data_IF_830356460779
#
_entry.id   IF_830356460779
#
_cell.length_a   1.000
_cell.length_b   1.000
_cell.length_c   1.000
_cell.angle_alpha   90.00
_cell.angle_beta   90.00
_cell.angle_gamma   90.00
#
_symmetry.space_group_name_H-M   'P 1'
#
loop_
_entity.id
_entity.type
_entity.pdbx_description
1 polymer ?
#
# COMPACT_ATOMS: atom_id res chain seq x y z
N UNK A 1 2.26 11.58 12.15
CA UNK A 1 2.44 10.68 11.37
C UNK A 1 2.93 10.96 10.04
N UNK A 2 4.25 10.28 9.89
CA UNK A 2 4.98 9.95 8.11
C UNK A 2 4.63 8.61 7.66
N UNK A 3 4.11 9.29 6.07
CA UNK A 3 4.43 7.84 5.31
C UNK A 3 5.52 6.74 5.28
N UNK A 4 6.46 6.94 5.99
CA UNK A 4 7.62 6.20 6.37
C UNK A 4 7.38 5.50 7.38
N UNK A 5 6.39 5.12 7.85
CA UNK A 5 5.99 4.77 9.42
C UNK A 5 5.63 3.28 8.85
N UNK A 6 5.95 2.18 9.25
CA UNK A 6 5.94 0.46 9.35
C UNK A 6 4.59 0.45 9.38
N UNK A 7 3.78 1.07 10.23
CA UNK A 7 2.13 0.85 10.11
C UNK A 7 1.66 1.24 9.26
N UNK A 8 1.79 2.04 8.36
CA UNK A 8 1.28 2.21 6.91
C UNK A 8 1.71 1.58 5.75
N UNK A 9 0.73 1.35 5.05
CA UNK A 9 0.28 0.38 4.45
C UNK A 9 1.31 1.04 2.78
N UNK A 10 2.37 0.49 2.53
CA UNK A 10 3.17 0.83 1.17
C UNK A 10 2.65 0.44 -0.06
N UNK A 11 1.73 -0.77 -0.53
CA UNK A 11 0.84 -0.82 -1.55
C UNK A 11 0.33 0.18 -1.34
N UNK A 12 -0.67 0.69 -0.52
CA UNK A 12 -1.52 1.62 -0.75
C UNK A 12 -1.22 3.39 -1.05
N UNK A 13 -0.32 3.45 -0.62
CA UNK A 13 0.54 4.72 -1.01
C UNK A 13 0.92 4.62 -2.03
N UNK A 14 0.73 3.23 -3.08
CA UNK A 14 1.50 3.37 -4.39
C UNK A 14 -0.38 3.05 -5.66
N UNK A 15 -1.63 2.84 -4.86
CA UNK A 15 -2.56 3.03 -5.50
C UNK A 15 -2.98 1.43 -5.73
N UNK A 16 -2.10 -0.09 -5.03
CA UNK A 16 -1.69 -1.51 -5.01
C UNK A 16 -2.57 -2.22 -4.40
N UNK A 17 -3.15 -1.43 -3.00
CA UNK A 17 -3.35 -2.28 -2.11
C UNK A 17 -4.43 -3.86 -2.46
N UNK A 18 -4.15 -4.69 -2.21
CA UNK A 18 -5.19 -5.74 -2.53
C UNK A 18 -6.81 -5.58 -1.86
N UNK A 19 -6.71 -5.07 -0.51
CA UNK A 19 -7.67 -5.30 0.23
C UNK A 19 -8.51 -3.95 0.13
N UNK A 20 -8.15 -2.96 -0.62
CA UNK A 20 -8.49 -1.82 -1.15
C UNK A 20 -9.38 -2.26 -1.93
N UNK A 21 -8.63 -2.23 -3.31
CA UNK A 21 -9.33 -2.86 -5.17
C UNK A 21 -10.11 -4.08 -4.52
N UNK A 22 -9.95 -5.27 -3.63
CA UNK A 22 -11.13 -6.33 -3.82
C UNK A 22 -12.29 -5.67 -2.76
N UNK A 23 -12.17 -5.16 -2.31
CA UNK A 23 -13.19 -4.58 -1.39
C UNK A 23 -14.62 -4.66 -2.17
N UNK A 24 -15.78 -5.28 -1.65
CA UNK A 24 -16.93 -5.32 -1.91
C UNK A 24 -17.21 -6.48 -3.46
N UNK A 25 -15.67 -7.01 -3.25
CA UNK A 25 -15.94 -8.10 -4.38
C UNK A 25 -16.02 -9.88 -3.88
N UNK A 26 -16.45 -10.54 -4.93
CA UNK A 26 -16.58 -12.31 -4.23
C UNK A 26 -15.19 -12.84 -3.29
N UNK A 27 -14.22 -12.10 -3.52
CA UNK A 27 -12.88 -11.84 -2.67
C UNK A 27 -12.59 -11.21 -1.80
N UNK A 28 -13.86 -10.43 -1.19
CA UNK A 28 -13.12 -9.56 -0.09
C UNK A 28 -12.38 -10.21 0.92
N UNK A 29 -11.20 -9.40 1.43
CA UNK A 29 -10.06 -9.92 1.95
C UNK A 29 -10.80 -8.86 3.58
N UNK A 30 -11.55 -8.31 3.91
CA UNK A 30 -11.83 -7.68 4.65
C UNK A 30 -11.15 -6.55 4.93
N UNK A 31 -10.93 -5.27 6.13
CA UNK A 31 -10.28 -4.55 6.12
C UNK A 31 -9.03 -4.31 6.65
N UNK A 32 -7.90 -3.65 5.59
CA UNK A 32 -6.25 -4.20 5.87
C UNK A 32 -6.00 -3.60 7.30
N UNK A 33 -5.22 -4.50 7.95
CA UNK A 33 -4.32 -4.11 9.29
C UNK A 33 -3.64 -3.32 9.44
N UNK A 34 -3.03 -2.21 7.84
CA UNK A 34 -1.81 -1.06 8.05
C UNK A 34 -2.76 -0.03 7.73
N UNK A 35 -2.36 1.25 8.29
CA UNK A 35 -2.78 2.53 7.70
C UNK A 35 -3.06 2.55 6.21
N UNK A 36 -4.53 2.92 5.93
CA UNK A 36 -4.47 3.57 4.74
C UNK A 36 -5.17 5.45 4.92
N UNK A 37 -4.25 6.08 5.42
CA UNK A 37 -4.34 7.49 4.92
C UNK A 37 -4.42 8.42 3.74
N UNK A 38 -5.32 8.48 3.18
CA UNK A 38 -5.04 9.36 1.95
C UNK A 38 -4.12 10.90 2.02
N UNK A 39 -3.91 11.58 3.19
CA UNK A 39 -2.93 12.33 3.58
C UNK A 39 -1.47 12.00 3.22
N UNK A 40 -1.11 10.78 3.65
CA UNK A 40 -0.19 9.90 4.02
C UNK A 40 0.58 10.01 2.30
N UNK A 41 -1.22 9.28 1.55
CA UNK A 41 -0.31 8.65 0.30
C UNK A 41 -0.32 10.40 -0.62
N UNK A 42 -1.12 11.64 -0.65
CA UNK A 42 -0.46 12.54 -1.23
C UNK A 42 0.56 13.32 -0.79
N UNK A 43 1.20 12.99 0.35
CA UNK A 43 2.50 13.48 0.63
C UNK A 43 3.63 12.51 0.33
N UNK A 44 3.27 11.30 -0.25
CA UNK A 44 4.14 9.74 -1.05
C UNK A 44 3.99 10.56 -2.22
N UNK A 45 3.18 10.77 -2.53
CA UNK A 45 2.98 11.31 -3.93
C UNK A 45 4.20 12.29 -4.90
N UNK A 46 3.95 13.22 -3.25
CA UNK A 46 4.48 14.65 -3.63
C UNK A 46 6.01 14.02 -3.65
N UNK A 47 6.70 13.52 -2.71
CA UNK A 47 7.90 12.80 -2.42
C UNK A 47 8.90 12.26 -3.52
N UNK A 48 7.99 11.43 -3.96
CA UNK A 48 8.32 10.46 -4.97
C UNK A 48 9.17 10.69 -6.32
N UNK A 49 9.18 11.85 -6.74
CA UNK A 49 9.50 12.45 -7.87
C UNK A 49 11.41 12.56 -7.48
N UNK A 50 11.17 13.02 -6.19
CA UNK A 50 12.66 13.93 -5.41
C UNK A 50 13.33 12.99 -4.54
N UNK A 51 12.83 11.56 -4.30
CA UNK A 51 13.53 10.43 -3.70
C UNK A 51 12.79 9.35 -3.84
N UNK A 52 14.47 8.93 -4.12
CA UNK A 52 14.31 7.41 -4.63
C UNK A 52 13.75 6.52 -3.66
N UNK A 53 13.01 6.67 -3.50
CA UNK A 53 12.13 5.84 -1.88
C UNK A 53 12.75 4.37 -2.12
N UNK A 54 12.39 3.59 -3.23
CA UNK A 54 11.50 2.33 -3.47
C UNK A 54 10.89 1.59 -3.21
N UNK A 55 9.81 2.04 -2.75
CA UNK A 55 8.62 1.31 -2.57
C UNK A 55 7.87 0.63 -3.43
N UNK A 56 8.39 1.23 -4.58
CA UNK A 56 7.65 0.09 -5.65
C UNK A 56 8.25 -1.61 -5.19
N UNK A 57 9.65 -1.61 -4.68
CA UNK A 57 10.00 -3.39 -4.59
C UNK A 57 9.36 -3.82 -3.13
N UNK A 58 9.33 -3.03 -2.12
CA UNK A 58 9.04 -3.68 -1.00
C UNK A 58 7.12 -3.73 -1.37
N UNK A 59 6.73 -2.89 -2.05
CA UNK A 59 5.53 -3.22 -2.26
C UNK A 59 5.25 -4.69 -3.22
N UNK A 60 6.22 -4.69 -4.21
CA UNK A 60 5.72 -6.05 -5.13
C UNK A 60 6.25 -7.42 -4.27
N UNK A 61 7.30 -7.20 -3.28
CA UNK A 61 7.23 -8.37 -2.39
C UNK A 61 6.32 -8.73 -1.52
N UNK A 62 5.48 -7.45 -0.85
CA UNK A 62 4.02 -7.75 -0.04
C UNK A 62 3.28 -8.49 -1.56
N UNK A 63 2.80 -7.86 -2.54
CA UNK A 63 1.93 -8.34 -3.69
C UNK A 63 2.26 -9.56 -3.99
N UNK A 64 3.85 -9.73 -4.35
CA UNK A 64 3.74 -11.18 -4.17
C UNK A 64 3.78 -12.66 -3.53
N UNK A 65 3.96 -12.47 -2.02
CA UNK A 65 3.70 -13.00 -1.05
C UNK A 65 2.15 -13.12 -1.04
N UNK A 66 1.51 -12.25 -1.58
CA UNK A 66 -0.01 -12.12 -1.51
C UNK A 66 -0.67 -12.52 -2.40
N UNK A 67 0.32 -12.76 -4.26
CA UNK A 67 -0.39 -13.50 -5.08
C UNK A 67 -0.09 -14.96 -4.63
N UNK A 68 0.74 -15.57 -4.14
CA UNK A 68 1.01 -16.75 -3.63
C UNK A 68 0.47 -17.62 -2.57
N UNK A 69 -0.18 -16.65 -1.69
CA UNK A 69 -1.31 -16.87 -0.94
C UNK A 69 -3.04 -17.28 -1.21
N UNK A 70 -2.96 -17.18 -2.87
CA UNK A 70 -4.63 -17.03 -2.93
C UNK A 70 -4.28 -18.23 -4.11
#
# INVERSE_FOLDING_TARGET
MSFEDPRVCRPFLLNCCPHEILTGTRVDLGECRKVHEYALRADYERAAPTRNLHYERDALEVLKQFVADA
#
